data_IF_976745135547
#
_entry.id   IF_976745135547
#
_cell.length_a   1.000
_cell.length_b   1.000
_cell.length_c   1.000
_cell.angle_alpha   90.00
_cell.angle_beta   90.00
_cell.angle_gamma   90.00
#
_symmetry.space_group_name_H-M   'P 1'
#
loop_
_entity.id
_entity.type
_entity.pdbx_description
1 polymer ?
#
# COMPACT_ATOMS: atom_id res chain seq x y z
N UNK A 1 4.22 -36.11 50.03
CA UNK A 1 3.63 -35.23 49.31
C UNK A 1 4.35 -33.67 48.23
N UNK A 2 4.61 -34.31 47.08
CA UNK A 2 5.35 -33.21 46.49
C UNK A 2 5.19 -31.88 45.76
N UNK A 3 5.26 -31.02 46.14
CA UNK A 3 4.73 -29.16 45.94
C UNK A 3 4.69 -29.68 44.40
N UNK A 4 3.44 -29.30 44.29
CA UNK A 4 3.26 -28.54 42.42
C UNK A 4 3.79 -26.85 42.54
N UNK A 5 4.76 -27.13 41.19
CA UNK A 5 5.16 -25.54 41.00
C UNK A 5 4.51 -25.16 40.13
N UNK A 6 2.73 -23.97 40.85
CA UNK A 6 2.29 -23.42 40.08
C UNK A 6 2.53 -22.31 39.44
N UNK A 7 3.86 -22.41 39.07
CA UNK A 7 4.91 -20.82 38.81
C UNK A 7 5.28 -21.30 37.19
N UNK A 8 5.11 -19.82 36.63
CA UNK A 8 5.71 -19.49 35.27
C UNK A 8 7.21 -20.42 35.34
N UNK A 9 7.22 -21.35 33.72
CA UNK A 9 8.49 -22.26 34.32
C UNK A 9 9.80 -21.72 34.11
N UNK A 10 10.90 -21.82 34.88
CA UNK A 10 11.96 -21.15 34.65
C UNK A 10 12.89 -21.06 33.29
N UNK A 11 13.17 -20.15 32.35
CA UNK A 11 13.52 -19.65 31.17
C UNK A 11 15.51 -20.55 31.66
N UNK A 12 15.81 -20.90 30.66
CA UNK A 12 16.82 -21.20 31.11
C UNK A 12 18.32 -20.20 30.67
N UNK A 13 18.06 -19.10 29.95
CA UNK A 13 18.70 -18.01 29.65
C UNK A 13 18.00 -16.46 30.08
N UNK A 14 18.05 -16.19 31.20
CA UNK A 14 17.61 -15.04 31.89
C UNK A 14 18.36 -13.84 31.76
N UNK A 15 17.80 -12.84 31.47
CA UNK A 15 18.48 -11.66 31.04
C UNK A 15 18.96 -10.99 32.81
N UNK A 16 20.19 -11.11 33.13
CA UNK A 16 20.62 -11.14 34.35
C UNK A 16 21.42 -9.78 34.60
N UNK A 17 21.88 -9.28 34.14
CA UNK A 17 22.56 -8.41 33.42
C UNK A 17 22.06 -7.46 33.09
N UNK A 18 22.19 -6.06 33.70
CA UNK A 18 21.56 -4.76 33.02
C UNK A 18 22.51 -3.50 32.86
N UNK A 19 22.87 -2.98 31.73
CA UNK A 19 23.78 -2.04 31.32
C UNK A 19 22.79 -0.57 31.79
N UNK A 20 23.13 0.21 32.41
CA UNK A 20 22.84 1.71 32.48
C UNK A 20 23.37 2.65 31.29
N UNK A 21 22.54 3.04 30.45
CA UNK A 21 22.94 4.18 29.37
C UNK A 21 22.37 5.60 29.94
N UNK A 22 23.00 6.78 29.72
CA UNK A 22 22.81 7.83 29.88
C UNK A 22 23.09 8.95 28.97
N UNK A 23 22.01 9.72 28.38
CA UNK A 23 21.71 10.29 27.30
C UNK A 23 21.82 11.83 27.71
N UNK A 24 22.40 12.98 27.14
CA UNK A 24 22.25 14.60 27.21
C UNK A 24 20.68 14.34 26.38
N UNK A 25 19.95 15.46 26.67
CA UNK A 25 18.82 16.18 25.63
C UNK A 25 18.79 15.77 24.12
N UNK A 26 19.78 16.15 23.70
CA UNK A 26 19.79 16.10 22.11
C UNK A 26 19.96 14.57 21.78
N UNK A 27 20.92 13.87 22.22
CA UNK A 27 21.02 12.33 21.94
C UNK A 27 19.86 11.60 22.35
N UNK A 28 19.30 12.27 23.25
CA UNK A 28 17.75 11.29 23.97
C UNK A 28 16.92 11.65 22.79
N UNK A 29 16.62 13.03 22.33
CA UNK A 29 15.50 13.18 21.20
C UNK A 29 16.50 12.39 19.73
N UNK A 30 17.57 12.84 19.42
CA UNK A 30 18.08 11.44 18.54
C UNK A 30 17.68 9.98 18.44
N UNK A 31 17.44 9.53 19.72
CA UNK A 31 16.96 7.92 19.85
C UNK A 31 15.48 7.73 19.85
N UNK A 32 14.83 8.79 20.11
CA UNK A 32 13.61 8.18 20.30
C UNK A 32 12.76 8.47 18.80
N UNK A 33 13.61 9.80 17.59
CA UNK A 33 13.13 9.32 16.27
C UNK A 33 13.68 8.10 15.68
N UNK A 34 14.72 7.65 16.12
CA UNK A 34 15.58 6.33 15.45
C UNK A 34 14.10 4.98 16.22
N UNK A 35 14.15 5.54 17.16
CA UNK A 35 13.40 4.27 18.57
C UNK A 35 11.88 4.06 17.31
N UNK A 36 11.47 5.31 16.92
CA UNK A 36 9.85 5.44 16.32
C UNK A 36 10.42 4.76 15.13
N UNK A 37 11.23 5.21 14.07
CA UNK A 37 11.54 4.66 13.00
C UNK A 37 11.80 2.84 13.31
N UNK A 38 12.39 2.70 14.06
CA UNK A 38 12.27 1.03 14.40
C UNK A 38 11.27 0.76 13.97
N UNK A 39 9.97 1.02 14.99
CA UNK A 39 8.74 -0.10 14.91
C UNK A 39 8.98 -1.22 15.96
N UNK A 40 10.22 -0.98 17.13
CA UNK A 40 10.26 -1.90 17.76
C UNK A 40 9.17 -1.20 18.97
N UNK A 41 8.92 -2.96 19.96
CA UNK A 41 7.86 -2.14 21.04
C UNK A 41 8.60 -1.64 22.05
N UNK A 42 9.76 -1.88 22.71
CA UNK A 42 10.49 -1.13 23.73
C UNK A 42 11.76 -0.79 23.30
N UNK A 43 12.43 0.27 23.96
CA UNK A 43 13.36 0.59 24.19
C UNK A 43 14.58 -0.05 24.15
N UNK A 44 14.71 -0.79 24.99
CA UNK A 44 15.40 -1.92 25.43
C UNK A 44 15.99 -3.04 24.23
N UNK A 45 14.78 -3.27 23.68
CA UNK A 45 15.60 -3.97 22.61
C UNK A 45 15.65 -3.34 21.30
N UNK A 46 15.50 -2.43 21.15
CA UNK A 46 16.23 -1.15 19.61
C UNK A 46 17.54 -0.62 20.79
N UNK A 47 17.92 -0.97 21.40
CA UNK A 47 19.17 -0.42 21.95
C UNK A 47 20.19 -1.75 21.81
N UNK A 48 19.50 -2.80 22.64
CA UNK A 48 20.51 -4.17 21.88
C UNK A 48 20.38 -4.49 20.68
N UNK A 49 19.44 -3.95 20.01
CA UNK A 49 19.73 -4.48 18.24
C UNK A 49 20.91 -3.48 17.83
N UNK A 50 20.89 -2.17 18.48
CA UNK A 50 21.75 -1.25 17.53
C UNK A 50 23.12 -1.85 18.42
N UNK A 51 23.20 -2.44 19.63
CA UNK A 51 24.27 -2.83 19.99
C UNK A 51 25.28 -3.88 19.25
N UNK A 52 24.13 -5.08 18.83
CA UNK A 52 24.51 -6.02 18.44
C UNK A 52 24.54 -6.15 17.28
N UNK A 53 24.49 -4.91 16.26
CA UNK A 53 24.21 -4.67 14.92
C UNK A 53 23.70 -5.64 14.20
N UNK A 54 22.36 -5.66 14.75
CA UNK A 54 21.37 -6.52 13.71
C UNK A 54 20.72 -6.01 12.84
N UNK A 55 20.91 -6.12 11.92
CA UNK A 55 20.70 -5.62 10.25
C UNK A 55 19.04 -5.08 10.69
N UNK A 56 18.95 -4.08 10.79
CA UNK A 56 17.73 -3.64 10.79
C UNK A 56 17.03 -3.18 9.21
N UNK A 57 15.92 -3.89 8.64
CA UNK A 57 15.16 -3.56 7.17
C UNK A 57 14.50 -2.50 7.47
N UNK A 58 14.67 -1.44 7.88
CA UNK A 58 13.47 -0.25 7.75
C UNK A 58 12.86 -0.08 6.44
N UNK A 59 12.10 -1.24 6.81
CA UNK A 59 11.20 -1.07 5.00
C UNK A 59 10.53 0.75 4.93
N UNK A 60 11.42 1.50 4.46
CA UNK A 60 10.42 2.49 4.20
C UNK A 60 9.40 2.85 3.09
N UNK A 61 8.48 2.49 3.70
CA UNK A 61 7.45 1.92 2.66
C UNK A 61 6.69 3.65 2.46
N UNK A 62 7.24 3.77 1.34
CA UNK A 62 6.70 5.19 0.49
C UNK A 62 5.45 5.11 0.72
N UNK A 63 4.54 5.55 1.19
CA UNK A 63 3.04 5.33 1.81
C UNK A 63 2.78 6.11 0.01
N UNK A 64 2.83 7.40 -0.27
CA UNK A 64 2.73 8.19 -1.36
C UNK A 64 2.81 6.81 -2.63
N UNK A 65 3.81 5.93 -2.76
CA UNK A 65 3.77 5.14 -3.87
C UNK A 65 3.04 4.02 -3.52
N UNK A 66 2.53 3.42 -2.23
CA UNK A 66 1.85 2.18 -1.94
C UNK A 66 0.15 2.97 -2.58
N UNK A 67 -0.28 3.70 -2.07
CA UNK A 67 -1.72 4.50 -2.51
C UNK A 67 -1.36 4.99 -4.12
N UNK A 68 -0.65 5.48 -4.78
CA UNK A 68 -0.55 5.21 -5.75
C UNK A 68 -0.84 3.97 -6.88
N UNK A 69 0.08 2.87 -6.59
CA UNK A 69 -0.64 1.45 -7.23
C UNK A 69 -2.13 1.38 -6.67
N UNK A 70 -2.22 1.65 -5.48
CA UNK A 70 -3.45 0.93 -4.97
C UNK A 70 -4.55 1.77 -5.92
N UNK A 71 -4.50 3.20 -6.33
CA UNK A 71 -5.83 3.90 -7.04
C UNK A 71 -5.23 3.14 -8.34
N UNK A 72 -4.43 3.18 -9.10
CA UNK A 72 -3.78 2.99 -10.28
C UNK A 72 -4.46 1.17 -10.43
N UNK A 73 -4.34 0.59 -9.23
CA UNK A 73 -5.50 -1.27 -9.31
C UNK A 73 -6.23 -0.82 -8.94
N UNK A 74 -7.32 -0.04 -8.43
CA UNK A 74 -8.64 0.74 -8.56
C UNK A 74 -9.32 0.73 -9.77
N UNK A 75 -8.20 1.71 -10.87
CA UNK A 75 -8.89 2.26 -11.94
C UNK A 75 -8.91 1.32 -12.97
N UNK A 76 -7.99 0.27 -13.24
CA UNK A 76 -8.25 -0.98 -13.57
C UNK A 76 -9.12 -1.55 -13.65
N UNK A 77 -9.78 -2.26 -12.14
CA UNK A 77 -10.75 -2.78 -11.63
C UNK A 77 -11.99 -1.70 -12.76
N UNK A 78 -12.00 -0.70 -12.59
CA UNK A 78 -13.29 -0.11 -13.05
C UNK A 78 -12.77 -0.42 -14.65
N UNK A 79 -12.21 -0.25 -15.28
CA UNK A 79 -11.80 0.15 -16.42
C UNK A 79 -12.56 -1.20 -16.88
N UNK A 80 -12.10 -2.50 -16.60
CA UNK A 80 -12.75 -4.21 -16.64
C UNK A 80 -14.69 -4.01 -16.40
N UNK A 81 -14.68 -3.44 -15.65
CA UNK A 81 -15.94 -3.59 -14.99
C UNK A 81 -16.92 -2.69 -16.34
N UNK A 82 -16.40 -1.78 -16.63
CA UNK A 82 -17.03 -0.45 -17.92
C UNK A 82 -17.18 -1.65 -18.65
N UNK A 83 -15.99 -2.46 -19.28
CA UNK A 83 -16.60 -3.51 -20.53
C UNK A 83 -17.23 -4.21 -20.35
N UNK A 84 -17.13 -5.10 -18.99
CA UNK A 84 -18.41 -6.09 -18.44
C UNK A 84 -19.86 -5.30 -18.75
N UNK A 85 -20.10 -4.60 -18.27
CA UNK A 85 -21.39 -3.56 -18.70
C UNK A 85 -22.02 -3.21 -19.66
N UNK A 86 -20.97 -2.75 -20.63
CA UNK A 86 -20.95 -3.04 -22.04
C UNK A 86 -21.42 -3.76 -22.86
N UNK A 87 -20.79 -5.19 -22.42
CA UNK A 87 -21.14 -6.96 -22.96
C UNK A 87 -22.33 -7.31 -22.36
N UNK A 88 -22.51 -6.89 -21.50
CA UNK A 88 -24.25 -7.42 -20.70
C UNK A 88 -25.31 -6.31 -21.59
N UNK A 89 -24.91 -5.00 -21.77
CA UNK A 89 -26.07 -3.89 -22.25
C UNK A 89 -26.14 -4.24 -23.30
N UNK A 90 -25.28 -4.26 -24.43
CA UNK A 90 -25.65 -5.12 -25.83
C UNK A 90 -25.97 -6.53 -26.04
N UNK A 91 -26.14 -7.52 -25.11
CA UNK A 91 -26.72 -8.65 -24.86
C UNK A 91 -28.19 -8.45 -24.87
N UNK A 92 -28.71 -7.46 -23.88
CA UNK A 92 -29.61 -7.16 -22.97
C UNK A 92 -30.41 -6.60 -24.29
N UNK A 93 -29.95 -5.23 -24.91
CA UNK A 93 -30.34 -4.82 -26.13
C UNK A 93 -30.66 -5.68 -26.93
N UNK A 94 -29.88 -6.57 -27.23
CA UNK A 94 -30.40 -7.63 -28.78
C UNK A 94 -31.71 -8.27 -28.10
N UNK A 95 -31.70 -8.68 -27.27
CA UNK A 95 -33.02 -9.84 -26.56
C UNK A 95 -34.33 -9.21 -26.44
N UNK A 96 -34.10 -8.03 -25.77
CA UNK A 96 -35.25 -7.40 -25.18
C UNK A 96 -36.10 -6.31 -26.02
N UNK A 97 -35.65 -5.16 -26.66
CA UNK A 97 -36.02 -4.07 -27.11
C UNK A 97 -36.54 -4.07 -28.60
N UNK A 98 -37.23 -3.45 -28.95
CA UNK A 98 -37.67 -3.16 -30.56
C UNK A 98 -36.46 -1.77 -31.26
N UNK A 99 -36.61 -2.53 -32.37
CA UNK A 99 -35.05 -1.72 -33.12
C UNK A 99 -35.10 -0.48 -32.63
N UNK A 100 -35.90 0.76 -32.73
CA UNK A 100 -35.72 1.47 -32.31
C UNK A 100 -35.32 2.03 -31.12
N UNK A 101 -35.48 1.69 -30.22
CA UNK A 101 -35.25 1.66 -28.51
C UNK A 101 -33.69 1.31 -28.83
N UNK A 102 -33.40 0.17 -29.40
CA UNK A 102 -32.01 -0.40 -29.18
C UNK A 102 -30.65 0.46 -29.70
N UNK A 103 -31.44 0.85 -31.30
CA UNK A 103 -30.97 1.73 -31.88
C UNK A 103 -30.13 3.30 -30.66
N UNK A 104 -31.40 3.62 -30.46
CA UNK A 104 -31.12 5.15 -29.02
C UNK A 104 -30.34 4.82 -28.32
N UNK A 105 -30.42 3.24 -27.39
CA UNK A 105 -29.46 3.02 -26.41
C UNK A 105 -28.00 2.78 -27.05
N UNK A 106 -27.63 2.29 -28.42
CA UNK A 106 -26.56 1.96 -28.78
C UNK A 106 -25.41 3.24 -28.96
N UNK A 107 -26.42 4.08 -29.42
CA UNK A 107 -25.70 5.68 -30.22
C UNK A 107 -25.71 6.27 -28.91
N UNK A 108 -26.17 6.23 -27.37
CA UNK A 108 -26.14 6.80 -26.28
C UNK A 108 -24.62 5.99 -25.64
N UNK A 109 -24.08 4.88 -26.07
CA UNK A 109 -23.56 4.11 -25.58
C UNK A 109 -22.13 4.35 -26.48
N UNK A 110 -22.35 4.21 -27.72
CA UNK A 110 -21.07 4.87 -28.41
C UNK A 110 -20.42 6.12 -27.90
N UNK A 111 -21.17 7.06 -27.39
CA UNK A 111 -20.99 8.62 -27.47
C UNK A 111 -20.08 8.28 -25.77
N UNK A 112 -20.41 7.54 -24.99
CA UNK A 112 -20.18 7.36 -24.08
C UNK A 112 -18.36 6.61 -24.14
N UNK A 113 -18.23 5.57 -24.64
CA UNK A 113 -17.09 4.67 -24.79
C UNK A 113 -16.29 5.44 -25.89
N UNK A 114 -16.93 6.77 -26.65
CA UNK A 114 -15.62 7.68 -27.11
C UNK A 114 -14.91 8.56 -26.11
N UNK A 115 -15.73 9.30 -25.18
CA UNK A 115 -15.31 9.93 -24.04
C UNK A 115 -14.31 9.00 -23.02
N UNK A 116 -14.81 7.97 -22.86
CA UNK A 116 -13.67 7.45 -21.84
C UNK A 116 -12.72 6.86 -23.15
N UNK A 117 -12.64 6.65 -24.25
CA UNK A 117 -11.29 6.34 -25.12
C UNK A 117 -10.38 8.00 -24.75
N UNK A 118 -10.96 9.01 -24.98
CA UNK A 118 -10.55 10.25 -24.74
C UNK A 118 -9.58 10.29 -23.37
N UNK A 119 -10.33 10.48 -22.57
CA UNK A 119 -9.95 10.03 -21.25
C UNK A 119 -8.43 9.28 -20.96
N UNK A 120 -9.06 8.05 -21.30
CA UNK A 120 -7.75 7.14 -21.62
C UNK A 120 -6.69 7.33 -21.98
N UNK A 121 -6.53 8.20 -23.26
CA UNK A 121 -5.72 9.20 -24.29
C UNK A 121 -5.13 10.04 -22.99
N UNK A 122 -5.52 11.12 -22.58
CA UNK A 122 -5.24 11.68 -21.22
C UNK A 122 -4.62 11.24 -20.31
N UNK A 123 -4.60 10.22 -20.15
CA UNK A 123 -4.15 9.79 -19.16
C UNK A 123 -2.81 8.48 -19.37
N UNK A 124 -2.94 8.39 -20.52
CA UNK A 124 -1.11 7.72 -21.00
C UNK A 124 -0.17 8.46 -21.34
N UNK A 125 -1.03 9.79 -21.87
CA UNK A 125 -0.06 11.28 -22.09
C UNK A 125 0.46 12.04 -21.01
N UNK A 126 -0.38 11.96 -19.80
CA UNK A 126 -0.03 12.04 -18.20
C UNK A 126 1.46 11.16 -17.87
N UNK A 127 0.92 9.98 -18.07
CA UNK A 127 2.08 8.54 -17.77
C UNK A 127 3.26 9.34 -18.64
N UNK A 128 3.17 9.37 -19.91
CA UNK A 128 4.44 9.53 -20.42
C UNK A 128 5.18 10.72 -20.09
N UNK A 129 4.54 11.63 -19.69
CA UNK A 129 5.47 13.50 -19.48
C UNK A 129 5.52 12.86 -17.99
N UNK A 130 4.92 12.35 -17.43
CA UNK A 130 5.47 11.85 -16.24
C UNK A 130 7.13 10.57 -16.06
N UNK A 131 7.14 9.88 -16.43
CA UNK A 131 7.87 8.97 -16.85
C UNK A 131 8.93 9.80 -17.64
N UNK A 132 9.09 10.87 -18.65
CA UNK A 132 10.21 11.78 -19.22
C UNK A 132 11.14 12.27 -17.73
N UNK A 133 10.15 13.40 -17.22
CA UNK A 133 10.80 14.35 -16.37
C UNK A 133 10.98 13.24 -15.27
N UNK A 134 10.76 12.07 -14.62
CA UNK A 134 11.70 11.68 -13.71
C UNK A 134 13.02 10.35 -14.41
N UNK A 135 12.73 10.32 -15.15
CA UNK A 135 13.94 9.27 -15.97
C UNK A 135 14.74 10.19 -16.44
N UNK A 136 14.70 12.07 -16.38
CA UNK A 136 16.09 12.61 -16.41
C UNK A 136 16.72 13.08 -15.50
N UNK A 137 15.86 13.02 -14.33
CA UNK A 137 16.15 13.19 -12.59
C UNK A 137 17.40 11.83 -12.21
N UNK A 138 17.15 10.41 -12.71
CA UNK A 138 18.60 9.61 -12.32
C UNK A 138 19.90 10.31 -12.95
#
# INVERSE_FOLDING_TARGET
>A
MTKRNVGRPPKNERANHCCMVRFTDTEFARFLMLFEQSGLLNKAAFIKARVFNETFRVIKVDRSLLDYYQKLTTLYGQFRSVGVNYNQTVVVLKSNFTEKKAFAMLAKLEKLTLELVIIGGEIVQLTREFQEKWQHRQ
#
